data_IF_721132500172
#
_entry.id   IF_721132500172
#
_cell.length_a   1.000
_cell.length_b   1.000
_cell.length_c   1.000
_cell.angle_alpha   90.00
_cell.angle_beta   90.00
_cell.angle_gamma   90.00
#
_symmetry.space_group_name_H-M   'P 1'
#
loop_
_entity.id
_entity.type
_entity.pdbx_description
1 polymer ?
#
# COMPACT_ATOMS: atom_id res chain seq x y z
N UNK A 1 9.93 10.54 -35.68
CA UNK A 1 11.23 10.68 -34.84
C UNK A 1 10.79 11.91 -33.61
N UNK A 2 10.31 11.01 -32.27
CA UNK A 2 10.17 11.82 -30.97
C UNK A 2 11.11 12.84 -30.77
N UNK A 3 11.03 14.07 -30.63
CA UNK A 3 12.01 15.17 -30.44
C UNK A 3 12.79 15.29 -28.78
N UNK A 4 13.09 13.99 -28.61
CA UNK A 4 13.72 14.16 -26.88
C UNK A 4 12.47 14.02 -26.21
N UNK A 5 11.39 14.67 -26.40
CA UNK A 5 10.47 14.89 -25.39
C UNK A 5 9.86 13.17 -24.44
N UNK A 6 10.37 13.45 -23.35
CA UNK A 6 10.15 12.23 -22.31
C UNK A 6 8.93 12.30 -21.79
N UNK A 7 8.47 13.87 -21.78
CA UNK A 7 7.09 14.10 -21.09
C UNK A 7 5.56 14.55 -21.95
N UNK A 8 4.85 14.46 -21.60
CA UNK A 8 3.53 14.44 -22.10
C UNK A 8 3.25 16.19 -22.73
N UNK A 9 3.25 16.33 -24.13
CA UNK A 9 3.80 17.21 -24.91
C UNK A 9 2.73 18.92 -23.64
N UNK A 10 1.41 18.73 -23.29
CA UNK A 10 0.93 19.14 -22.25
C UNK A 10 1.27 19.99 -20.83
N UNK A 11 2.69 19.55 -20.93
CA UNK A 11 3.40 19.46 -19.29
C UNK A 11 4.09 21.11 -19.44
N UNK A 12 5.13 21.56 -20.23
CA UNK A 12 5.55 22.77 -20.12
C UNK A 12 4.39 23.52 -19.95
N UNK A 13 3.51 24.03 -20.71
CA UNK A 13 2.05 24.40 -20.41
C UNK A 13 1.56 25.05 -19.04
N UNK A 14 1.53 23.62 -18.20
CA UNK A 14 1.05 22.80 -17.58
C UNK A 14 1.87 23.86 -16.05
N UNK A 15 3.11 23.83 -16.28
CA UNK A 15 4.24 24.34 -15.31
C UNK A 15 4.36 25.64 -15.53
N UNK A 16 4.12 26.39 -16.54
CA UNK A 16 4.41 27.87 -17.06
C UNK A 16 2.92 27.89 -15.81
N UNK A 17 1.70 27.53 -16.49
CA UNK A 17 0.52 27.97 -15.83
C UNK A 17 0.29 27.94 -14.07
N UNK A 18 0.93 26.63 -13.98
CA UNK A 18 1.26 27.13 -12.45
C UNK A 18 1.89 27.50 -11.67
N UNK A 19 3.78 28.00 -12.39
CA UNK A 19 4.21 29.13 -12.15
C UNK A 19 3.94 30.38 -12.45
N UNK A 20 2.78 30.49 -12.79
CA UNK A 20 2.15 31.73 -13.13
C UNK A 20 0.87 32.32 -11.85
N UNK A 21 0.57 31.23 -11.51
CA UNK A 21 -0.52 31.09 -10.37
C UNK A 21 -1.72 31.08 -11.21
N UNK A 22 -1.99 30.71 -12.76
CA UNK A 22 -2.99 30.24 -13.48
C UNK A 22 -3.35 28.78 -13.32
N UNK A 23 -2.92 27.74 -12.90
CA UNK A 23 -3.43 26.43 -12.51
C UNK A 23 -3.29 26.45 -11.25
N UNK A 24 -4.00 26.19 -10.13
CA UNK A 24 -3.90 25.05 -9.19
C UNK A 24 -3.67 23.48 -9.33
N UNK A 25 -2.56 23.49 -8.61
CA UNK A 25 -2.80 21.91 -8.28
C UNK A 25 -3.49 20.99 -7.64
N UNK A 26 -3.55 19.72 -7.85
CA UNK A 26 -4.92 18.88 -7.45
C UNK A 26 -4.16 18.53 -6.30
N UNK A 27 -5.17 18.62 -5.07
CA UNK A 27 -4.34 17.64 -4.18
C UNK A 27 -3.87 16.24 -4.19
N UNK A 28 -2.97 15.81 -4.01
CA UNK A 28 -2.73 14.36 -3.93
C UNK A 28 -3.56 13.39 -3.07
N UNK A 29 -3.53 12.43 -3.69
CA UNK A 29 -4.62 11.34 -2.88
C UNK A 29 -3.43 10.63 -2.06
N UNK A 30 -3.61 10.03 -1.16
CA UNK A 30 -2.62 9.36 -0.27
C UNK A 30 -2.72 7.55 -0.46
N UNK A 31 -1.88 7.55 -0.82
CA UNK A 31 -1.93 5.86 -1.19
C UNK A 31 -0.44 5.22 -0.67
N UNK A 32 -0.41 4.10 -0.51
CA UNK A 32 0.57 3.05 -0.04
C UNK A 32 0.62 1.54 -1.02
N UNK A 33 2.08 1.23 -1.39
CA UNK A 33 2.46 0.03 -1.86
C UNK A 33 3.40 -0.23 -0.87
N UNK A 34 3.51 -1.82 -1.12
CA UNK A 34 4.53 -2.71 -0.27
C UNK A 34 5.21 -3.58 -1.04
N UNK A 35 6.25 -3.44 -1.19
CA UNK A 35 7.86 -4.36 -1.59
C UNK A 35 7.26 -5.44 -0.28
N UNK A 36 6.62 -6.39 -1.29
CA UNK A 36 7.24 -8.41 -0.34
C UNK A 36 8.00 -8.88 -0.60
N UNK A 37 9.34 -8.66 0.41
CA UNK A 37 10.47 -9.25 0.01
C UNK A 37 10.51 -10.71 0.97
N UNK A 38 11.36 -11.19 0.08
CA UNK A 38 12.66 -12.82 0.95
C UNK A 38 13.46 -13.13 0.09
N UNK A 39 14.37 -13.58 0.93
CA UNK A 39 16.08 -14.25 0.30
C UNK A 39 15.55 -15.46 -0.68
N UNK A 40 16.17 -15.25 -1.83
CA UNK A 40 16.39 -16.79 -2.58
C UNK A 40 17.35 -17.80 -2.25
N UNK A 41 17.11 -18.59 -1.74
CA UNK A 41 18.35 -19.85 -1.86
C UNK A 41 19.21 -19.66 -3.08
N UNK A 42 20.26 -19.11 -2.91
CA UNK A 42 21.28 -19.59 -4.30
C UNK A 42 21.27 -21.04 -4.61
N UNK A 43 20.90 -20.42 -6.26
CA UNK A 43 20.76 -21.36 -7.18
C UNK A 43 22.33 -21.81 -7.88
N UNK A 44 22.54 -23.42 -7.52
CA UNK A 44 23.87 -23.50 -8.62
C UNK A 44 25.44 -22.95 -7.65
N UNK A 45 24.94 -23.16 -6.41
CA UNK A 45 26.37 -22.20 -6.04
C UNK A 45 26.96 -20.98 -5.47
N UNK A 46 26.02 -20.42 -6.55
CA UNK A 46 26.02 -18.71 -6.41
C UNK A 46 25.44 -18.43 -4.78
N UNK A 47 25.93 -17.25 -4.37
CA UNK A 47 25.29 -16.62 -3.54
C UNK A 47 24.26 -15.88 -3.56
N UNK A 48 22.94 -16.10 -2.84
CA UNK A 48 21.29 -15.63 -3.22
C UNK A 48 20.87 -14.03 -2.96
N UNK A 49 20.30 -13.37 -3.82
CA UNK A 49 19.76 -12.30 -3.18
C UNK A 49 18.14 -11.77 -2.77
N UNK A 50 17.69 -10.98 -2.58
CA UNK A 50 16.00 -10.46 -2.01
C UNK A 50 15.90 -10.98 -3.14
N UNK A 51 14.58 -11.34 -3.89
CA UNK A 51 13.44 -11.12 -4.63
C UNK A 51 12.23 -10.21 -3.85
N UNK A 52 11.70 -10.22 -4.59
CA UNK A 52 10.31 -9.10 -4.61
C UNK A 52 9.15 -9.52 -5.89
N UNK A 53 7.88 -9.68 -4.63
CA UNK A 53 6.95 -9.76 -5.06
C UNK A 53 6.27 -8.68 -6.13
N UNK A 54 5.70 -9.08 -7.29
CA UNK A 54 5.26 -8.11 -8.04
C UNK A 54 4.01 -8.83 -9.04
N UNK A 55 2.98 -7.77 -8.83
CA UNK A 55 1.73 -7.82 -9.71
C UNK A 55 1.69 -7.54 -11.03
N UNK A 56 1.30 -8.06 -12.16
CA UNK A 56 1.02 -7.73 -13.64
C UNK A 56 -0.51 -7.14 -13.27
N UNK A 57 -0.64 -5.17 -13.75
CA UNK A 57 -1.76 -4.86 -14.16
C UNK A 57 -2.77 -5.36 -15.11
N UNK A 58 -4.32 -5.05 -15.10
CA UNK A 58 -4.86 -5.91 -16.09
C UNK A 58 -4.50 -5.00 -17.10
N UNK A 59 -4.15 -5.46 -18.22
CA UNK A 59 -4.12 -4.27 -19.25
C UNK A 59 -5.46 -3.21 -19.68
N UNK A 60 -6.31 -3.96 -19.32
CA UNK A 60 -7.67 -2.67 -19.82
C UNK A 60 -7.62 -1.60 -18.34
N UNK A 61 -6.55 -1.53 -17.57
CA UNK A 61 -7.04 -0.70 -16.38
C UNK A 61 -6.39 0.80 -16.93
N UNK A 62 -7.27 2.05 -16.93
CA UNK A 62 -6.88 3.57 -17.35
C UNK A 62 -5.53 4.18 -17.66
N UNK A 63 -5.21 3.56 -16.15
CA UNK A 63 -3.40 3.74 -15.70
C UNK A 63 -2.53 2.86 -15.35
N UNK A 64 -1.56 2.73 -16.19
CA UNK A 64 -0.34 1.86 -16.42
C UNK A 64 -0.90 -0.05 -16.54
N UNK A 65 -1.86 0.10 -17.09
CA UNK A 65 -2.07 -0.95 -17.92
C UNK A 65 -1.42 -1.77 -18.25
N UNK A 66 -1.22 -2.94 -17.93
CA UNK A 66 0.01 -4.05 -18.57
C UNK A 66 1.19 -4.25 -17.64
N UNK A 67 1.95 -2.91 -17.01
CA UNK A 67 2.70 -2.59 -16.07
C UNK A 67 3.05 -4.03 -14.88
N UNK A 68 4.13 -3.56 -14.35
CA UNK A 68 4.51 -4.69 -12.80
C UNK A 68 4.47 -3.46 -11.98
N UNK A 69 3.55 -4.09 -11.11
CA UNK A 69 3.68 -3.49 -9.74
C UNK A 69 3.89 -3.61 -8.54
N UNK A 70 3.87 -3.52 -7.51
CA UNK A 70 4.14 -3.86 -6.49
C UNK A 70 2.39 -3.88 -5.57
N UNK A 71 1.59 -4.31 -4.95
CA UNK A 71 0.31 -4.14 -4.53
C UNK A 71 0.28 -2.93 -3.24
N UNK A 72 -0.43 -2.46 -3.94
CA UNK A 72 -0.93 -1.29 -3.30
C UNK A 72 -2.35 -0.67 -4.12
N UNK A 73 -2.66 0.57 -3.05
CA UNK A 73 -3.84 1.43 -3.49
C UNK A 73 -3.98 2.66 -2.65
N UNK A 74 -4.87 3.14 -3.22
CA UNK A 74 -5.37 4.24 -2.48
C UNK A 74 -5.91 3.97 -0.70
N UNK A 75 -5.44 5.43 -0.05
CA UNK A 75 -6.17 5.32 1.34
C UNK A 75 -7.91 5.19 1.08
N UNK A 76 -8.55 4.27 2.30
CA UNK A 76 -9.92 4.33 2.39
C UNK A 76 -10.30 5.24 3.60
N UNK A 77 -11.18 6.03 3.74
CA UNK A 77 -11.37 6.98 4.44
C UNK A 77 -11.86 6.03 5.58
N UNK A 78 -12.23 4.74 5.49
CA UNK A 78 -11.99 4.07 6.65
C UNK A 78 -11.05 3.25 7.60
N UNK A 79 -10.07 3.57 6.81
CA UNK A 79 -8.91 3.20 7.70
C UNK A 79 -8.26 3.91 8.84
N UNK A 80 -8.72 4.95 8.76
CA UNK A 80 -8.76 5.63 10.19
C UNK A 80 -10.14 6.36 10.66
N UNK A 81 -11.25 5.91 10.44
CA UNK A 81 -12.63 5.92 11.28
C UNK A 81 -12.80 5.51 12.70
N UNK A 82 -11.53 4.87 13.57
CA UNK A 82 -11.51 4.39 14.75
C UNK A 82 -9.59 3.99 14.88
N UNK A 83 -9.77 3.79 16.09
CA UNK A 83 -8.35 3.05 16.74
C UNK A 83 -8.24 1.84 16.17
N UNK A 84 -7.65 0.77 15.41
CA UNK A 84 -7.03 -0.52 15.60
C UNK A 84 -6.39 -1.02 16.46
N UNK A 85 -6.69 -2.38 16.51
CA UNK A 85 -5.14 -3.30 16.95
C UNK A 85 -4.27 -3.10 16.05
N UNK A 86 -3.05 -2.49 17.42
CA UNK A 86 -1.74 -2.21 16.57
C UNK A 86 -0.95 -2.81 17.30
N UNK A 87 0.52 -3.16 16.67
CA UNK A 87 1.31 -4.12 17.19
C UNK A 87 3.06 -2.95 16.20
N UNK A 88 3.96 -2.60 17.10
CA UNK A 88 5.12 -1.91 16.43
C UNK A 88 5.38 -0.83 16.92
N UNK A 89 6.16 -0.12 16.63
CA UNK A 89 6.45 1.38 16.26
C UNK A 89 4.99 1.88 17.35
N UNK A 90 4.94 3.36 17.87
CA UNK A 90 3.54 3.84 17.85
C UNK A 90 3.50 4.66 16.96
N UNK A 91 2.23 5.29 16.88
CA UNK A 91 1.62 6.03 15.37
C UNK A 91 2.47 7.39 15.23
N UNK A 92 2.34 7.79 16.37
CA UNK A 92 3.58 9.26 16.53
C UNK A 92 4.95 9.09 15.76
N UNK A 93 6.06 7.72 15.84
CA UNK A 93 7.05 7.18 15.44
C UNK A 93 6.86 7.25 13.75
N UNK A 94 5.10 6.92 13.40
CA UNK A 94 4.98 6.38 11.92
C UNK A 94 4.53 7.54 11.22
N UNK A 95 3.75 8.20 11.99
CA UNK A 95 3.43 9.81 11.45
C UNK A 95 4.54 10.78 11.44
N UNK A 96 5.87 10.84 12.11
CA UNK A 96 6.93 11.02 11.76
C UNK A 96 8.07 11.00 11.07
N UNK A 97 7.63 9.32 10.47
CA UNK A 97 8.59 8.47 9.53
C UNK A 97 8.10 8.71 8.43
N UNK A 98 6.52 8.79 8.19
CA UNK A 98 6.13 8.75 6.66
C UNK A 98 5.66 10.54 6.72
N UNK A 99 5.90 11.71 7.45
CA UNK A 99 5.81 13.03 7.32
C UNK A 99 4.16 13.35 6.88
N UNK A 100 3.49 13.18 7.93
CA UNK A 100 1.79 13.39 7.88
C UNK A 100 1.67 14.00 8.87
N UNK A 101 0.73 14.69 9.10
CA UNK A 101 0.75 15.36 10.23
C UNK A 101 -0.06 15.05 11.20
N UNK A 102 -1.00 13.55 11.57
CA UNK A 102 -1.22 13.36 12.13
C UNK A 102 -1.34 11.87 12.57
N UNK A 103 -1.53 11.62 13.65
CA UNK A 103 -1.46 10.16 14.00
C UNK A 103 -2.39 9.08 13.52
N UNK A 104 -3.85 9.56 13.33
CA UNK A 104 -4.74 9.09 12.06
C UNK A 104 -4.22 9.08 10.44
N UNK A 105 -3.58 9.86 10.32
CA UNK A 105 -3.37 9.89 8.74
C UNK A 105 -2.28 8.56 8.85
N UNK A 106 -1.26 8.61 10.45
CA UNK A 106 -0.03 7.54 9.56
C UNK A 106 -0.84 5.95 9.66
N UNK A 107 -2.03 5.84 10.69
CA UNK A 107 -2.77 4.60 10.90
C UNK A 107 -3.33 4.49 9.72
N UNK A 108 -4.36 5.53 8.89
CA UNK A 108 -4.47 5.36 7.79
C UNK A 108 -3.64 4.66 6.36
N UNK A 109 -2.40 5.39 6.05
CA UNK A 109 -1.28 4.97 5.18
C UNK A 109 -0.84 3.41 5.76
N UNK A 110 -0.84 3.25 7.02
CA UNK A 110 -0.30 1.86 7.29
C UNK A 110 -1.19 0.73 7.30
N UNK A 111 -2.47 1.38 7.41
CA UNK A 111 -3.56 0.12 7.19
C UNK A 111 -3.94 -0.09 5.60
N UNK A 112 -3.40 0.96 4.64
CA UNK A 112 -3.82 0.81 3.45
C UNK A 112 -2.57 -0.03 2.58
N UNK A 113 -1.68 0.05 3.61
CA UNK A 113 -0.76 -0.87 3.17
C UNK A 113 -0.82 -2.28 3.14
N UNK A 114 -1.13 -2.68 4.34
CA UNK A 114 -1.46 -3.57 4.22
C UNK A 114 -3.08 -4.40 3.51
N UNK A 115 -4.11 -4.00 4.13
CA UNK A 115 -5.17 -3.98 3.11
C UNK A 115 -4.88 -4.02 1.87
N UNK A 116 -4.10 -3.67 1.34
CA UNK A 116 -4.01 -3.62 -0.21
C UNK A 116 -3.20 -5.28 -0.70
N UNK A 117 -2.52 -5.14 0.05
CA UNK A 117 -1.03 -6.03 0.38
C UNK A 117 -2.31 -7.83 0.38
N UNK A 118 -3.34 -7.88 1.45
CA UNK A 118 -3.96 -8.80 1.80
C UNK A 118 -5.34 -8.92 0.32
N UNK A 119 -5.42 -7.74 -0.11
CA UNK A 119 -6.59 -7.67 -1.28
C UNK A 119 -6.36 -8.31 -2.89
N UNK A 120 -5.12 -7.91 -2.97
CA UNK A 120 -3.55 -7.80 -4.28
C UNK A 120 -3.04 -9.35 -4.06
N UNK A 121 -2.68 -9.75 -3.26
CA UNK A 121 -1.88 -10.69 -2.81
C UNK A 121 -1.88 -12.15 -1.98
N UNK A 122 -3.05 -11.57 -1.09
CA UNK A 122 -3.75 -12.64 -0.08
C UNK A 122 -2.56 -12.75 1.34
N UNK A 123 -1.66 -11.76 1.16
CA UNK A 123 -0.34 -11.95 2.19
C UNK A 123 -1.34 -10.85 3.62
N UNK A 124 -1.62 -11.12 4.13
CA UNK A 124 -1.86 -10.26 5.33
C UNK A 124 -0.78 -10.21 6.83
N UNK A 125 -0.47 -8.91 6.85
CA UNK A 125 0.34 -8.52 7.58
C UNK A 125 -0.43 -8.44 9.33
N UNK A 126 -0.88 -8.99 9.64
CA UNK A 126 -1.85 -8.87 10.80
C UNK A 126 -1.69 -10.57 11.77
N UNK A 127 -2.35 -10.45 12.53
CA UNK A 127 -2.55 -11.83 13.78
C UNK A 127 -3.12 -11.40 15.08
N UNK A 128 -3.26 -12.66 15.85
CA UNK A 128 -4.01 -12.53 17.21
C UNK A 128 -3.24 -11.58 18.55
N UNK A 129 -1.59 -11.65 17.87
CA UNK A 129 -0.86 -11.20 18.86
C UNK A 129 0.15 -10.15 18.35
N UNK A 130 0.67 -9.68 18.46
CA UNK A 130 2.36 -8.68 18.33
C UNK A 130 3.17 -9.55 18.10
N UNK A 131 3.22 -10.95 18.24
CA UNK A 131 4.29 -11.94 18.16
C UNK A 131 3.72 -12.75 17.07
N UNK A 132 2.87 -13.02 16.37
CA UNK A 132 2.39 -13.43 15.21
C UNK A 132 1.77 -13.50 14.07
N UNK A 133 1.66 -13.89 12.94
CA UNK A 133 0.71 -13.58 11.76
C UNK A 133 -0.34 -14.62 11.47
N UNK A 134 -1.15 -14.40 10.90
CA UNK A 134 -2.39 -15.28 9.99
C UNK A 134 -1.12 -15.91 9.21
N UNK A 135 -0.40 -17.22 9.32
CA UNK A 135 0.01 -17.79 8.44
C UNK A 135 -0.54 -18.52 6.86
N UNK A 136 -1.53 -18.35 7.26
CA UNK A 136 -2.74 -19.36 6.11
C UNK A 136 -3.88 -18.66 5.90
N UNK A 137 -4.39 -17.96 4.35
CA UNK A 137 -5.52 -17.21 4.55
C UNK A 137 -5.97 -17.92 3.14
N UNK A 138 -6.33 -19.05 2.73
CA UNK A 138 -6.34 -19.32 1.52
C UNK A 138 -7.94 -20.34 1.69
N UNK A 139 -8.70 -20.48 2.84
CA UNK A 139 -9.70 -21.01 3.18
C UNK A 139 -10.55 -20.18 2.64
N UNK A 140 -12.17 -20.60 2.91
CA UNK A 140 -12.81 -19.82 1.75
C UNK A 140 -13.40 -18.95 2.70
N UNK A 141 -13.52 -18.79 4.07
CA UNK A 141 -14.15 -18.14 4.93
C UNK A 141 -13.34 -16.51 4.82
N UNK A 142 -11.73 -16.56 4.56
CA UNK A 142 -10.46 -15.57 4.24
C UNK A 142 -10.48 -15.15 3.00
N UNK A 143 -11.18 -15.74 2.07
CA UNK A 143 -11.44 -15.53 0.32
C UNK A 143 -12.70 -14.84 0.68
N UNK A 144 -13.65 -14.84 0.96
CA UNK A 144 -14.99 -14.41 1.15
C UNK A 144 -14.77 -13.27 1.86
N UNK A 145 -14.07 -12.98 3.48
CA UNK A 145 -13.58 -11.82 3.84
C UNK A 145 -12.69 -10.49 3.05
N UNK A 146 -11.71 -11.21 2.03
CA UNK A 146 -11.25 -10.72 1.12
C UNK A 146 -11.67 -10.12 -0.16
N UNK A 147 -12.83 -11.05 -0.22
CA UNK A 147 -13.94 -10.04 -1.89
C UNK A 147 -14.39 -9.24 -1.10
N UNK A 148 -15.23 -9.22 0.14
CA UNK A 148 -15.68 -8.21 0.63
C UNK A 148 -15.18 -6.96 0.95
N UNK A 149 -13.11 -7.09 1.51
CA UNK A 149 -12.53 -5.71 1.33
C UNK A 149 -12.57 -4.83 0.00
N UNK A 150 -12.45 -5.95 -1.12
CA UNK A 150 -12.33 -5.27 -2.71
C UNK A 150 -13.55 -4.94 -3.14
N UNK A 151 -14.45 -5.46 -2.85
CA UNK A 151 -15.97 -4.97 -3.06
C UNK A 151 -16.45 -3.51 -2.47
N UNK A 152 -15.26 -2.87 -1.18
CA UNK A 152 -16.30 -2.35 0.25
C UNK A 152 -16.80 -2.49 0.61
N UNK A 153 -17.15 -3.47 1.21
CA UNK A 153 -18.89 -3.80 1.86
C UNK A 153 -18.05 -3.86 3.74
N UNK A 154 -17.17 -4.36 3.77
CA UNK A 154 -16.40 -4.52 5.14
C UNK A 154 -15.23 -3.52 4.71
N UNK A 155 -15.31 -3.31 6.13
CA UNK A 155 -13.89 -2.14 6.43
C UNK A 155 -12.49 -2.96 6.91
N UNK A 156 -11.28 -2.18 6.43
CA UNK A 156 -10.02 -3.12 7.31
C UNK A 156 -10.02 -2.47 8.97
N UNK A 157 -10.53 -2.03 9.42
CA UNK A 157 -10.75 -2.22 10.94
C UNK A 157 -11.80 -3.27 11.44
N UNK A 158 -12.93 -2.93 10.83
CA UNK A 158 -14.12 -4.07 11.04
C UNK A 158 -13.38 -5.68 10.96
N UNK A 159 -13.12 -6.10 9.69
CA UNK A 159 -11.85 -7.33 9.94
C UNK A 159 -11.24 -7.50 10.61
N UNK A 160 -10.32 -6.75 10.78
CA UNK A 160 -9.63 -6.73 11.86
C UNK A 160 -9.99 -7.07 13.26
N UNK A 161 -10.98 -6.26 13.56
CA UNK A 161 -12.06 -6.76 15.03
C UNK A 161 -12.66 -7.63 14.79
N UNK A 162 -13.59 -8.37 13.73
CA UNK A 162 -14.13 -9.42 13.50
C UNK A 162 -13.54 -10.47 14.25
N UNK A 163 -11.92 -10.65 13.29
CA UNK A 163 -11.11 -11.64 13.26
C UNK A 163 -10.73 -12.01 14.74
N UNK A 164 -10.34 -10.56 15.87
CA UNK A 164 -9.38 -10.54 16.69
C UNK A 164 -7.71 -10.31 16.56
N UNK A 165 -7.81 -8.85 15.25
CA UNK A 165 -6.46 -9.21 14.69
C UNK A 165 -5.86 -8.12 15.04
N UNK A 166 -4.18 -7.83 15.73
CA UNK A 166 -4.24 -6.80 15.45
C UNK A 166 -2.74 -6.66 14.18
N UNK A 167 -2.91 -5.39 13.88
CA UNK A 167 -2.07 -5.14 12.30
C UNK A 167 -0.30 -4.90 12.82
N UNK A 168 0.31 -5.83 12.72
CA UNK A 168 1.26 -5.78 12.47
C UNK A 168 2.97 -5.15 11.99
N UNK A 169 2.25 -3.75 12.24
CA UNK A 169 3.44 -2.63 11.46
C UNK A 169 4.60 -2.94 11.62
N UNK A 170 5.12 -3.52 12.68
CA UNK A 170 6.52 -4.12 12.86
C UNK A 170 7.39 -4.50 11.55
N UNK A 171 6.45 -4.88 10.94
CA UNK A 171 7.14 -5.96 10.01
C UNK A 171 6.70 -4.92 8.68
N UNK A 172 6.30 -3.93 8.80
CA UNK A 172 6.95 -2.58 7.65
C UNK A 172 7.78 -2.10 8.15
N UNK A 173 8.68 -1.53 7.01
CA UNK A 173 9.92 -0.57 6.79
C UNK A 173 9.36 0.61 6.26
N UNK A 174 8.92 1.85 6.32
CA UNK A 174 9.03 2.54 5.35
C UNK A 174 10.43 3.18 4.07
N UNK A 175 10.43 2.81 3.38
CA UNK A 175 11.05 3.42 2.33
C UNK A 175 11.63 4.62 1.39
N UNK A 176 10.34 5.23 1.01
CA UNK A 176 10.10 6.22 -0.12
C UNK A 176 8.96 6.82 0.47
N UNK A 177 8.64 8.12 -0.18
CA UNK A 177 7.32 8.36 -0.61
C UNK A 177 7.20 9.69 -1.78
N UNK A 178 6.59 9.52 -2.39
CA UNK A 178 6.57 10.27 -3.85
C UNK A 178 5.20 10.91 -3.57
N UNK A 179 5.38 12.12 -4.71
CA UNK A 179 4.12 12.92 -4.88
C UNK A 179 4.33 13.27 -6.15
N UNK A 180 3.12 12.70 -7.09
CA UNK A 180 3.01 12.69 -8.38
C UNK A 180 2.33 13.93 -8.63
#
# INVERSE_FOLDING_TARGET
MSQGQWYPPEWPDRIRALAAGELTAVAPRRAATVMLLRDSGGKGGAPGGPVVHMLRRRTSMAFAGGAYAYPGGGVDPRDDDRLIGWAGPPLEQWAARLGVATVSEAQAVVCAAVRETFEEAGVLLAGPTAGTVVGDTTGEDWEADREALVARELSFAEFLDRRGLVLRSDLLGAWARWIT
#
